data_IF_423724277687
#
_entry.id   IF_423724277687
#
_cell.length_a   1.000
_cell.length_b   1.000
_cell.length_c   1.000
_cell.angle_alpha   90.00
_cell.angle_beta   90.00
_cell.angle_gamma   90.00
#
_symmetry.space_group_name_H-M   'P 1'
#
loop_
_entity.id
_entity.type
_entity.pdbx_description
1 polymer ?
#
# COMPACT_ATOMS: atom_id res chain seq x y z
N UNK A 1 -47.81 -4.65 10.04
CA UNK A 1 -47.69 -4.60 10.94
C UNK A 1 -46.92 -4.03 12.06
N UNK A 2 -46.51 -2.91 11.92
CA UNK A 2 -45.70 -1.61 12.25
C UNK A 2 -45.02 -1.88 13.73
N UNK A 3 -43.81 -2.07 13.96
CA UNK A 3 -42.98 -1.96 14.80
C UNK A 3 -42.66 -0.95 15.21
N UNK A 4 -43.69 -0.38 15.78
CA UNK A 4 -42.81 1.46 16.41
C UNK A 4 -42.26 1.11 17.50
N UNK A 5 -40.79 1.18 17.35
CA UNK A 5 -40.15 1.23 18.34
C UNK A 5 -40.05 2.19 19.47
N UNK A 6 -39.82 1.62 20.79
CA UNK A 6 -40.07 2.43 21.67
C UNK A 6 -39.02 3.38 22.32
N UNK A 7 -39.17 4.86 22.02
CA UNK A 7 -37.69 5.53 22.52
C UNK A 7 -37.89 5.44 23.78
N UNK A 8 -36.67 5.15 24.35
CA UNK A 8 -36.18 5.27 25.99
C UNK A 8 -36.20 6.57 25.83
N UNK A 9 -36.84 7.19 26.92
CA UNK A 9 -36.70 8.41 27.51
C UNK A 9 -35.89 8.38 28.66
N UNK A 10 -34.54 9.00 28.40
CA UNK A 10 -33.39 9.21 29.63
C UNK A 10 -33.71 10.17 30.36
N UNK A 11 -33.75 10.11 31.76
CA UNK A 11 -33.92 11.05 33.12
C UNK A 11 -32.17 10.99 33.37
N UNK A 12 -31.95 12.31 34.07
CA UNK A 12 -30.67 12.15 34.92
C UNK A 12 -30.22 10.63 35.42
N UNK A 13 -31.32 10.79 36.55
CA UNK A 13 -31.18 9.56 37.44
C UNK A 13 -30.89 8.27 36.52
N UNK A 14 -31.45 7.96 35.65
CA UNK A 14 -31.34 6.57 34.92
C UNK A 14 -29.61 6.07 34.31
N UNK A 15 -29.18 7.42 34.06
CA UNK A 15 -27.68 7.51 33.63
C UNK A 15 -26.77 7.50 34.96
N UNK A 16 -27.37 7.92 36.17
CA UNK A 16 -26.45 7.59 37.58
C UNK A 16 -26.29 5.91 37.88
N UNK A 17 -28.29 5.40 37.98
CA UNK A 17 -28.33 4.06 37.55
C UNK A 17 -27.59 3.33 37.30
N UNK A 18 -27.31 3.37 35.92
CA UNK A 18 -26.96 2.64 34.72
C UNK A 18 -25.46 2.25 34.90
N UNK A 19 -25.12 3.84 35.41
CA UNK A 19 -23.45 3.72 35.59
C UNK A 19 -23.06 2.78 37.20
N UNK A 20 -24.08 3.27 38.07
CA UNK A 20 -24.32 2.30 39.34
C UNK A 20 -23.74 0.46 39.04
N UNK A 21 -24.76 0.02 38.23
CA UNK A 21 -24.79 -1.21 37.69
C UNK A 21 -23.73 -1.65 36.52
N UNK A 22 -23.16 -0.94 35.93
CA UNK A 22 -21.89 -0.79 35.11
C UNK A 22 -20.47 -1.24 35.99
N UNK A 23 -20.53 -0.17 37.11
CA UNK A 23 -19.65 -0.11 38.17
C UNK A 23 -19.64 -1.56 38.36
N UNK A 24 -20.78 -2.07 38.91
CA UNK A 24 -20.81 -3.28 39.80
C UNK A 24 -20.32 -4.31 39.31
N UNK A 25 -20.87 -4.37 38.25
CA UNK A 25 -20.88 -5.51 37.13
C UNK A 25 -19.20 -5.87 36.73
N UNK A 26 -18.62 -4.75 36.46
CA UNK A 26 -17.09 -4.85 36.54
C UNK A 26 -16.26 -4.99 37.34
N UNK A 27 -16.96 -4.51 39.08
CA UNK A 27 -16.21 -5.22 40.10
C UNK A 27 -16.58 -6.37 39.95
N UNK A 28 -18.02 -7.42 39.98
CA UNK A 28 -18.26 -8.82 39.70
C UNK A 28 -16.92 -9.32 38.83
N UNK A 29 -16.80 -8.88 37.46
CA UNK A 29 -16.03 -9.04 36.38
C UNK A 29 -14.28 -9.53 37.08
N UNK A 30 -13.98 -8.12 37.74
CA UNK A 30 -12.63 -7.94 38.23
C UNK A 30 -12.39 -8.84 39.78
N UNK A 31 -13.49 -9.17 40.14
CA UNK A 31 -13.30 -10.46 41.07
C UNK A 31 -13.26 -11.84 40.76
N UNK A 32 -14.14 -12.02 39.83
CA UNK A 32 -13.95 -13.00 39.71
C UNK A 32 -12.76 -13.55 38.92
N UNK A 33 -12.34 -12.60 37.98
CA UNK A 33 -11.00 -13.02 37.12
C UNK A 33 -9.95 -12.78 38.03
N UNK A 34 -9.83 -12.16 39.18
CA UNK A 34 -8.89 -12.18 40.10
C UNK A 34 -8.82 -13.14 41.47
N UNK A 35 -10.03 -14.16 41.27
CA UNK A 35 -10.50 -15.03 42.16
C UNK A 35 -9.84 -16.41 41.39
N UNK A 36 -8.60 -17.17 41.91
CA UNK A 36 -7.98 -18.10 41.70
C UNK A 36 -9.06 -19.21 42.54
N UNK A 37 -9.43 -20.12 41.71
CA UNK A 37 -10.54 -20.98 41.67
C UNK A 37 -9.84 -22.20 43.25
N UNK A 38 -9.84 -21.54 44.31
CA UNK A 38 -9.43 -22.30 44.99
C UNK A 38 -10.49 -22.55 46.77
N UNK A 39 -11.72 -23.35 46.09
CA UNK A 39 -12.69 -23.94 46.84
C UNK A 39 -13.49 -24.63 45.97
N UNK A 40 -13.50 -26.29 46.26
CA UNK A 40 -13.93 -27.33 45.63
C UNK A 40 -15.83 -26.39 45.22
N UNK A 41 -16.05 -26.52 43.85
CA UNK A 41 -17.55 -26.47 43.41
C UNK A 41 -17.93 -27.83 43.98
N UNK A 42 -18.83 -28.13 44.22
CA UNK A 42 -19.71 -29.33 43.93
C UNK A 42 -19.95 -29.26 42.61
N UNK A 43 -19.70 -30.90 42.20
CA UNK A 43 -19.59 -31.57 40.63
C UNK A 43 -20.96 -31.34 39.85
N UNK A 44 -21.60 -30.12 39.76
CA UNK A 44 -22.99 -30.52 39.22
C UNK A 44 -22.67 -30.48 37.73
N UNK A 45 -22.43 -31.89 37.33
CA UNK A 45 -22.66 -32.19 36.07
C UNK A 45 -23.60 -31.85 34.97
N UNK A 46 -23.72 -30.34 34.80
CA UNK A 46 -24.54 -29.81 34.01
C UNK A 46 -23.38 -30.13 32.43
N UNK A 47 -24.21 -31.12 32.26
CA UNK A 47 -23.58 -31.33 30.46
C UNK A 47 -24.47 -30.25 29.96
N UNK A 48 -23.59 -29.38 29.85
CA UNK A 48 -24.50 -27.69 29.16
C UNK A 48 -23.79 -28.50 27.39
N UNK A 49 -24.93 -28.87 27.30
CA UNK A 49 -24.77 -29.24 25.50
C UNK A 49 -24.61 -27.65 25.17
N UNK A 50 -23.31 -27.69 24.24
CA UNK A 50 -22.88 -26.90 23.51
C UNK A 50 -23.83 -25.99 23.26
N UNK A 51 -23.78 -25.02 23.20
CA UNK A 51 -25.00 -24.03 22.84
C UNK A 51 -24.77 -23.78 20.92
N UNK A 52 -25.73 -24.00 20.21
CA UNK A 52 -25.37 -23.89 18.48
C UNK A 52 -24.71 -22.78 18.12
N UNK A 53 -24.49 -21.82 19.54
CA UNK A 53 -23.44 -20.66 19.54
C UNK A 53 -22.20 -21.07 19.46
N UNK A 54 -21.51 -22.01 19.86
CA UNK A 54 -20.07 -22.41 20.47
C UNK A 54 -19.53 -23.39 19.51
N UNK A 55 -20.56 -23.88 17.74
CA UNK A 55 -19.69 -24.51 17.05
C UNK A 55 -19.87 -23.29 15.93
N UNK A 56 -18.29 -22.98 15.42
CA UNK A 56 -17.84 -21.99 14.57
C UNK A 56 -18.24 -22.89 13.22
N UNK A 57 -18.27 -22.40 12.11
CA UNK A 57 -18.95 -22.42 10.69
C UNK A 57 -17.57 -23.43 10.31
N UNK A 58 -17.82 -24.50 9.97
CA UNK A 58 -16.94 -25.10 9.11
C UNK A 58 -16.10 -24.14 7.85
N UNK A 59 -15.22 -24.41 7.90
CA UNK A 59 -13.94 -23.85 7.50
C UNK A 59 -13.13 -22.52 7.53
N UNK A 60 -13.78 -22.22 8.69
CA UNK A 60 -13.28 -20.58 9.17
C UNK A 60 -11.99 -20.76 9.67
N UNK A 61 -11.66 -21.80 10.25
CA UNK A 61 -9.96 -21.77 10.74
C UNK A 61 -9.07 -21.93 10.00
N UNK A 62 -9.52 -23.34 8.71
CA UNK A 62 -8.38 -23.20 7.14
C UNK A 62 -8.32 -22.05 6.42
N UNK A 63 -9.59 -20.86 6.51
CA UNK A 63 -9.80 -19.72 5.89
C UNK A 63 -8.85 -18.50 6.93
N UNK A 64 -8.79 -18.54 8.31
CA UNK A 64 -7.92 -17.71 8.97
C UNK A 64 -6.78 -18.37 8.79
N UNK A 65 -6.48 -19.41 8.76
CA UNK A 65 -5.10 -19.83 8.48
C UNK A 65 -4.56 -19.70 6.90
N UNK A 66 -5.02 -19.34 5.91
CA UNK A 66 -4.70 -19.05 5.01
C UNK A 66 -4.96 -17.36 4.87
N UNK A 67 -5.53 -17.07 5.35
CA UNK A 67 -5.47 -15.44 5.68
C UNK A 67 -4.05 -14.61 6.31
N UNK A 68 -3.69 -15.68 7.37
CA UNK A 68 -2.26 -15.23 8.18
C UNK A 68 -1.28 -15.39 7.34
N UNK A 69 -1.07 -16.54 6.19
CA UNK A 69 -0.01 -17.08 5.95
C UNK A 69 0.30 -15.63 4.44
N UNK A 70 -0.85 -15.47 3.57
CA UNK A 70 -0.89 -14.38 2.96
C UNK A 70 -0.70 -13.47 3.39
N UNK A 71 -1.35 -13.32 4.18
CA UNK A 71 -0.64 -11.57 5.31
C UNK A 71 0.57 -11.30 5.63
N UNK A 72 1.53 -12.75 5.75
CA UNK A 72 3.16 -13.35 5.97
C UNK A 72 3.41 -12.89 4.87
N UNK A 73 3.36 -13.12 3.74
CA UNK A 73 3.60 -13.03 2.54
C UNK A 73 3.71 -11.55 2.00
N UNK A 74 2.83 -11.17 1.75
CA UNK A 74 2.31 -9.87 1.81
C UNK A 74 3.30 -8.92 1.92
N UNK A 75 3.31 -8.76 4.02
CA UNK A 75 4.34 -8.15 4.51
C UNK A 75 5.47 -8.45 4.14
N UNK A 76 6.20 -9.60 4.00
CA UNK A 76 7.26 -9.75 3.32
C UNK A 76 7.62 -9.23 2.04
N UNK A 77 7.07 -9.17 1.15
CA UNK A 77 7.10 -8.67 -0.27
C UNK A 77 7.03 -6.77 0.03
N UNK A 78 6.05 -6.55 1.04
CA UNK A 78 6.52 -5.14 0.97
C UNK A 78 7.65 -4.55 1.55
N UNK A 79 7.96 -5.23 2.65
CA UNK A 79 9.59 -5.01 3.12
C UNK A 79 10.43 -5.07 2.22
N UNK A 80 10.26 -6.17 1.11
CA UNK A 80 11.85 -6.22 0.15
C UNK A 80 11.21 -4.83 -0.77
N UNK A 81 10.10 -4.94 -1.34
CA UNK A 81 10.10 -3.41 -2.14
C UNK A 81 10.25 -2.03 -1.44
N UNK A 82 10.16 -1.92 -0.19
CA UNK A 82 10.56 -0.77 0.55
C UNK A 82 12.21 -0.69 0.75
N UNK A 83 12.52 -1.97 1.42
CA UNK A 83 14.32 -1.70 1.34
C UNK A 83 15.29 -1.51 -0.19
N UNK A 84 14.35 -1.98 -1.15
CA UNK A 84 14.63 -1.61 -2.35
C UNK A 84 14.65 -0.47 -3.03
N UNK A 85 13.07 0.38 -2.44
CA UNK A 85 13.34 1.94 -2.71
C UNK A 85 14.05 2.90 -2.02
N UNK A 86 14.31 2.22 -0.76
CA UNK A 86 15.45 2.99 0.45
C UNK A 86 16.64 3.27 -0.24
N UNK A 87 17.08 1.99 -0.97
CA UNK A 87 18.27 1.79 -0.98
C UNK A 87 18.77 2.64 -2.57
N UNK A 88 17.93 2.75 -3.66
CA UNK A 88 17.55 3.46 -4.64
C UNK A 88 17.34 5.04 -4.19
N UNK A 89 16.55 5.32 -3.22
CA UNK A 89 16.87 6.79 -2.62
C UNK A 89 17.57 7.54 -1.64
N UNK A 90 18.64 6.37 -0.96
CA UNK A 90 20.22 6.63 -0.62
C UNK A 90 21.07 7.19 -1.61
N UNK A 91 20.97 6.51 -2.71
CA UNK A 91 21.70 6.46 -3.85
C UNK A 91 21.52 7.58 -4.67
N UNK A 92 20.33 8.17 -4.94
CA UNK A 92 20.13 9.66 -5.56
C UNK A 92 20.19 10.43 -4.65
N UNK A 93 20.18 10.41 -3.11
CA UNK A 93 20.80 11.84 -2.05
C UNK A 93 22.63 11.69 -2.15
N UNK A 94 23.18 10.57 -2.38
CA UNK A 94 24.29 10.37 -2.58
C UNK A 94 24.81 11.58 -3.71
N UNK A 95 23.96 10.74 -5.07
CA UNK A 95 24.64 11.94 -6.28
C UNK A 95 23.82 13.02 -6.41
N UNK A 96 23.10 13.59 -5.42
CA UNK A 96 22.61 15.21 -5.22
C UNK A 96 23.51 15.59 -4.13
N UNK A 97 24.20 15.06 -3.11
CA UNK A 97 24.88 15.62 -2.63
C UNK A 97 26.52 15.84 -3.10
N UNK A 98 26.95 15.94 -4.06
CA UNK A 98 28.23 15.75 -4.80
C UNK A 98 29.12 15.24 -3.70
N UNK A 99 28.94 13.72 -3.19
CA UNK A 99 29.57 13.36 -2.30
C UNK A 99 30.50 12.02 -3.01
N UNK A 100 29.80 11.76 -4.16
CA UNK A 100 30.83 10.50 -4.98
C UNK A 100 30.62 10.67 -6.70
N UNK A 101 30.42 12.11 -6.77
CA UNK A 101 31.16 12.43 -8.56
C UNK A 101 32.60 12.45 -8.38
N UNK A 102 33.10 11.46 -8.53
CA UNK A 102 34.87 11.78 -9.18
C UNK A 102 35.23 12.66 -9.84
N UNK A 103 35.98 13.54 -9.96
CA UNK A 103 36.29 14.72 -10.46
C UNK A 103 36.44 14.47 -12.41
N UNK A 104 36.20 13.01 -12.72
CA UNK A 104 36.49 12.77 -13.89
C UNK A 104 34.60 12.66 -14.93
N UNK A 105 34.33 13.42 -15.12
CA UNK A 105 33.01 13.76 -16.28
C UNK A 105 31.86 12.61 -16.02
N UNK A 106 31.44 12.11 -15.07
CA UNK A 106 30.44 11.31 -14.62
C UNK A 106 29.07 11.75 -15.47
N UNK A 107 29.38 12.99 -15.89
CA UNK A 107 28.52 13.72 -16.87
C UNK A 107 27.44 12.89 -17.71
N UNK A 108 28.71 11.94 -18.42
CA UNK A 108 29.13 10.86 -19.83
C UNK A 108 27.79 9.70 -19.09
N UNK A 109 27.84 9.03 -17.88
CA UNK A 109 27.12 8.29 -16.90
C UNK A 109 25.70 8.15 -17.16
N UNK A 110 25.27 9.94 -16.35
CA UNK A 110 23.91 9.92 -16.31
C UNK A 110 23.12 10.97 -17.23
N UNK A 111 22.16 10.55 -17.72
CA UNK A 111 21.54 11.16 -18.43
C UNK A 111 21.06 12.64 -17.70
N UNK A 112 21.29 12.68 -16.68
CA UNK A 112 20.73 13.76 -15.34
C UNK A 112 21.80 14.73 -15.10
N UNK A 113 21.86 16.20 -14.98
CA UNK A 113 23.05 16.68 -14.25
C UNK A 113 22.33 16.99 -13.05
N UNK A 114 22.65 16.25 -12.00
CA UNK A 114 22.87 16.11 -10.65
C UNK A 114 23.19 17.68 -9.89
N UNK A 115 24.28 18.51 -10.68
CA UNK A 115 24.90 19.48 -9.88
C UNK A 115 23.82 20.56 -10.54
N UNK A 116 23.29 20.78 -11.85
CA UNK A 116 22.31 21.45 -12.18
C UNK A 116 20.67 21.44 -11.33
N UNK A 117 20.37 20.09 -11.12
CA UNK A 117 19.27 19.53 -10.19
C UNK A 117 19.17 20.12 -8.90
N UNK A 118 20.62 20.56 -8.30
CA UNK A 118 20.73 21.00 -7.02
C UNK A 118 20.84 22.19 -6.29
N UNK A 119 21.37 23.10 -7.56
CA UNK A 119 20.95 24.09 -7.43
C UNK A 119 19.51 24.56 -8.14
N UNK A 120 18.83 23.88 -8.72
CA UNK A 120 17.44 23.86 -9.39
C UNK A 120 16.71 23.75 -7.46
N UNK A 121 17.09 22.86 -7.18
CA UNK A 121 16.64 22.43 -5.69
C UNK A 121 16.20 23.37 -4.62
N UNK A 122 17.64 24.08 -4.39
CA UNK A 122 17.76 24.82 -3.34
C UNK A 122 17.38 26.44 -3.87
N UNK A 123 17.56 26.70 -5.12
CA UNK A 123 17.06 27.68 -5.77
C UNK A 123 15.42 27.88 -5.38
N UNK A 124 14.39 26.90 -5.89
CA UNK A 124 12.90 26.64 -5.51
C UNK A 124 12.50 26.42 -3.66
N UNK A 125 13.83 26.12 -2.79
CA UNK A 125 13.37 26.11 -1.52
C UNK A 125 13.38 27.66 -1.00
N UNK A 126 14.73 28.36 -1.52
CA UNK A 126 14.77 29.52 -1.59
C UNK A 126 13.53 30.78 -1.93
N UNK A 127 12.73 29.86 -2.67
CA UNK A 127 11.56 30.64 -3.01
C UNK A 127 10.59 30.57 -2.30
N UNK A 128 10.55 29.31 -2.19
CA UNK A 128 8.99 28.76 -0.77
C UNK A 128 9.53 29.48 0.20
N UNK A 129 10.60 29.54 1.16
CA UNK A 129 10.83 30.49 2.25
C UNK A 129 11.17 31.66 2.03
N UNK A 130 10.81 32.20 1.10
CA UNK A 130 10.75 33.87 0.95
C UNK A 130 9.40 34.45 0.42
N UNK A 131 8.27 33.49 0.51
CA UNK A 131 7.02 34.11 0.27
C UNK A 131 6.15 34.08 -1.06
N UNK A 132 5.41 33.91 -0.91
CA UNK A 132 4.35 33.27 -2.04
C UNK A 132 4.54 34.54 -2.84
N UNK A 133 5.86 35.02 -4.03
CA UNK A 133 5.68 35.25 -4.68
C UNK A 133 5.63 35.17 -6.11
N UNK A 134 4.71 34.74 -7.46
CA UNK A 134 4.24 34.38 -8.59
C UNK A 134 5.56 33.46 -9.42
N UNK A 135 5.35 32.49 -9.47
CA UNK A 135 5.93 32.07 -10.91
C UNK A 135 5.33 31.00 -11.08
N UNK A 136 4.82 30.50 -12.04
CA UNK A 136 4.26 29.61 -13.16
C UNK A 136 4.99 28.27 -13.33
N UNK A 137 6.13 28.05 -12.85
CA UNK A 137 7.60 27.36 -13.22
C UNK A 137 7.41 26.07 -11.96
N UNK A 138 7.01 26.37 -10.37
CA UNK A 138 7.18 26.12 -9.97
C UNK A 138 6.05 24.23 -9.85
N UNK A 139 4.61 25.00 -10.31
CA UNK A 139 3.51 24.03 -11.11
C UNK A 139 4.22 22.91 -12.17
N UNK A 140 5.21 23.22 -12.95
CA UNK A 140 5.08 22.67 -13.90
C UNK A 140 6.30 21.48 -13.59
N UNK A 141 6.86 21.83 -12.39
CA UNK A 141 7.82 20.92 -11.89
C UNK A 141 7.20 19.52 -10.97
N UNK A 142 6.07 20.17 -10.25
CA UNK A 142 5.22 19.25 -9.85
C UNK A 142 4.17 18.07 -10.42
N UNK A 143 3.26 19.04 -11.99
CA UNK A 143 3.02 18.38 -13.05
C UNK A 143 3.87 17.38 -13.84
N UNK A 144 5.05 17.59 -13.58
CA UNK A 144 6.05 16.55 -14.40
C UNK A 144 6.47 14.93 -13.50
N UNK A 145 6.15 15.21 -11.88
CA UNK A 145 5.69 13.97 -11.56
C UNK A 145 4.29 13.29 -11.12
N UNK A 146 3.42 13.88 -12.13
CA UNK A 146 2.18 13.52 -12.12
C UNK A 146 1.92 13.02 -13.51
N UNK A 147 2.53 13.53 -14.61
CA UNK A 147 2.43 13.78 -16.17
C UNK A 147 3.26 12.65 -16.57
N UNK A 148 3.29 11.53 -16.00
CA UNK A 148 3.60 10.48 -16.24
C UNK A 148 2.78 9.22 -17.67
N UNK A 149 1.77 9.86 -17.45
CA UNK A 149 0.40 8.41 -18.31
C UNK A 149 -0.31 9.80 -19.09
N UNK A 150 -0.80 10.90 -18.57
CA UNK A 150 -1.87 11.65 -18.94
C UNK A 150 -1.77 12.49 -19.99
N UNK A 151 -0.86 13.04 -20.21
CA UNK A 151 -0.04 13.88 -21.74
C UNK A 151 0.60 13.36 -22.48
N UNK A 152 0.50 11.93 -22.85
CA UNK A 152 1.55 11.47 -24.40
C UNK A 152 0.26 12.07 -25.85
N UNK A 153 0.58 13.15 -26.85
CA UNK A 153 0.03 13.43 -27.70
C UNK A 153 -1.03 11.86 -28.05
N UNK A 154 -2.11 12.19 -28.84
CA UNK A 154 -2.39 10.97 -29.38
C UNK A 154 -1.39 11.03 -30.62
N UNK A 155 -1.01 9.50 -31.32
CA UNK A 155 -0.27 9.59 -32.24
C UNK A 155 -0.41 10.15 -33.18
N UNK A 156 0.11 11.35 -33.94
CA UNK A 156 -0.51 11.97 -35.30
C UNK A 156 -0.89 10.83 -36.46
N UNK A 157 -0.09 9.60 -36.86
CA UNK A 157 -0.17 8.57 -37.37
C UNK A 157 -0.89 7.52 -37.18
N UNK A 158 -1.30 6.40 -37.34
CA UNK A 158 -1.54 5.07 -36.97
C UNK A 158 -0.44 4.57 -36.58
N UNK A 159 0.92 4.45 -37.08
CA UNK A 159 2.01 3.76 -37.60
C UNK A 159 3.13 3.87 -36.05
N UNK A 160 2.30 5.21 -35.54
CA UNK A 160 2.97 5.35 -34.13
C UNK A 160 2.49 4.86 -32.94
N UNK A 161 1.41 4.61 -32.90
CA UNK A 161 0.97 3.91 -31.92
C UNK A 161 1.41 2.91 -31.47
N UNK A 162 1.85 2.62 -30.07
CA UNK A 162 2.06 1.37 -29.14
C UNK A 162 0.97 0.38 -29.71
N UNK A 163 1.53 -0.67 -29.25
CA UNK A 163 0.99 -2.24 -29.44
C UNK A 163 1.64 -2.62 -28.75
N UNK A 164 1.14 -4.05 -27.96
CA UNK A 164 1.49 -4.77 -27.02
C UNK A 164 1.34 -5.82 -27.58
N UNK A 165 2.56 -6.92 -27.36
CA UNK A 165 2.50 -8.06 -28.27
C UNK A 165 3.56 -9.49 -27.56
N UNK A 166 3.09 -10.30 -27.70
CA UNK A 166 3.68 -11.23 -26.77
C UNK A 166 4.88 -12.19 -27.80
N UNK A 167 6.15 -12.36 -27.18
CA UNK A 167 6.93 -12.80 -27.49
C UNK A 167 7.41 -14.72 -27.58
N UNK A 168 8.02 -14.71 -28.65
CA UNK A 168 8.27 -16.93 -28.59
C UNK A 168 8.65 -16.98 -27.31
N UNK A 169 8.64 -16.40 -26.16
CA UNK A 169 9.23 -16.65 -24.84
C UNK A 169 7.91 -16.42 -23.82
N UNK A 170 6.78 -15.87 -24.54
CA UNK A 170 5.81 -15.97 -23.62
C UNK A 170 5.26 -14.37 -22.56
N UNK A 171 6.27 -13.89 -22.74
CA UNK A 171 6.72 -12.31 -22.30
C UNK A 171 6.20 -11.17 -23.04
N UNK A 172 5.40 -10.76 -22.23
CA UNK A 172 4.83 -9.03 -22.96
C UNK A 172 5.51 -8.47 -23.18
N UNK A 173 5.62 -8.10 -24.31
CA UNK A 173 6.39 -6.41 -24.62
C UNK A 173 5.78 -5.52 -25.64
N UNK A 174 6.06 -4.22 -25.58
CA UNK A 174 5.33 -3.09 -26.13
C UNK A 174 6.36 -2.48 -27.24
N UNK A 175 5.77 -2.01 -28.34
CA UNK A 175 6.69 -1.46 -29.34
C UNK A 175 5.47 -1.05 -30.46
N UNK A 176 6.32 0.35 -30.91
CA UNK A 176 5.37 1.00 -32.24
C UNK A 176 5.27 0.36 -33.21
N UNK A 177 3.88 -0.08 -33.40
CA UNK A 177 3.02 -0.75 -34.62
C UNK A 177 3.77 -1.03 -35.62
N UNK A 178 4.14 0.28 -36.77
CA UNK A 178 5.50 -0.01 -37.45
C UNK A 178 6.92 -0.81 -37.56
N UNK A 179 7.14 -1.62 -36.11
CA UNK A 179 8.30 -1.92 -36.15
C UNK A 179 7.69 -3.16 -35.26
N UNK A 180 6.48 -3.17 -35.52
CA UNK A 180 6.08 -4.95 -34.74
C UNK A 180 6.42 -6.26 -35.66
N UNK A 181 6.26 -6.01 -36.95
CA UNK A 181 6.24 -6.97 -38.27
C UNK A 181 7.48 -6.95 -37.96
N UNK A 182 8.76 -6.28 -38.03
CA UNK A 182 10.29 -6.25 -37.79
C UNK A 182 10.76 -7.27 -36.75
N UNK A 183 9.89 -6.92 -35.26
CA UNK A 183 10.42 -7.39 -34.60
C UNK A 183 9.67 -9.12 -34.61
N UNK A 184 8.42 -9.17 -34.50
CA UNK A 184 7.97 -10.53 -35.04
C UNK A 184 8.95 -11.63 -35.83
N UNK A 185 9.54 -11.27 -36.88
CA UNK A 185 10.34 -11.87 -37.62
C UNK A 185 11.39 -12.16 -37.17
N UNK A 186 12.19 -10.98 -36.35
CA UNK A 186 13.19 -11.68 -35.63
C UNK A 186 12.80 -12.59 -34.77
N UNK A 187 12.22 -12.23 -33.91
CA UNK A 187 12.02 -13.72 -32.23
C UNK A 187 11.50 -14.48 -33.32
N UNK A 188 10.48 -15.28 -34.22
CA UNK A 188 10.47 -15.97 -35.25
C UNK A 188 11.90 -16.59 -35.88
N UNK A 189 12.53 -16.26 -35.91
CA UNK A 189 14.39 -16.71 -36.56
C UNK A 189 14.88 -17.13 -34.56
N UNK A 190 14.58 -16.41 -33.92
CA UNK A 190 15.09 -16.71 -32.35
C UNK A 190 14.47 -17.67 -31.83
N UNK A 191 13.14 -18.09 -31.84
CA UNK A 191 12.47 -19.23 -31.43
C UNK A 191 13.27 -20.43 -32.08
N UNK A 192 12.94 -22.17 -31.54
CA UNK A 192 13.49 -22.93 -31.56
C UNK A 192 12.47 -23.31 -32.90
N UNK A 193 13.29 -23.82 -34.15
CA UNK A 193 13.01 -24.05 -34.98
C UNK A 193 12.47 -26.04 -34.47
N UNK A 194 10.78 -26.00 -35.05
CA UNK A 194 10.04 -27.54 -34.78
C UNK A 194 10.33 -28.10 -36.30
#
# INVERSE_FOLDING_TARGET
>A
MDAKGKAIRVNAASIVDLKAELIRKQGEFKKEKLQPSTTAKPKVSSKQKGGIFNKSNAGVAERSQRDVEQQAEDRKNHDKSRAALEEKAKLYDQMMKGNTIPDEDGSGVFLVDFQKKVLDSVKAQAREDAGKGQSAEGERLAAEEDAGNDDIPEPSDPEEQWVDYVDSLGRSRRCMKKDLAALQDMDRKLGPEH
#
